data_IF_071267981989
#
_entry.id   IF_071267981989
#
_cell.length_a   1.000
_cell.length_b   1.000
_cell.length_c   1.000
_cell.angle_alpha   90.00
_cell.angle_beta   90.00
_cell.angle_gamma   90.00
#
_symmetry.space_group_name_H-M   'P 1'
#
loop_
_entity.id
_entity.type
_entity.pdbx_description
1 polymer ?
#
# COMPACT_ATOMS: atom_id res chain seq x y z
N UNK A 1 20.76 -13.91 35.40
CA UNK A 1 19.36 -13.10 35.06
C UNK A 1 19.53 -12.08 33.95
N UNK A 2 19.64 -11.66 33.15
CA UNK A 2 19.21 -10.94 32.31
C UNK A 2 18.47 -9.49 32.56
N UNK A 3 19.36 -8.63 32.91
CA UNK A 3 18.69 -6.92 33.29
C UNK A 3 17.61 -6.63 32.71
N UNK A 4 16.51 -6.32 32.74
CA UNK A 4 14.99 -5.76 31.42
C UNK A 4 15.85 -4.70 31.25
N UNK A 5 16.92 -3.74 31.55
CA UNK A 5 16.95 -3.14 30.18
C UNK A 5 18.51 -3.61 29.22
N UNK A 6 19.35 -4.50 29.52
CA UNK A 6 19.81 -5.36 28.52
C UNK A 6 19.20 -6.21 27.58
N UNK A 7 17.87 -6.57 28.29
CA UNK A 7 16.74 -7.25 27.27
C UNK A 7 16.36 -6.35 26.26
N UNK A 8 16.23 -5.05 26.96
CA UNK A 8 15.44 -3.95 25.80
C UNK A 8 16.97 -3.87 24.94
N UNK A 9 18.06 -3.66 25.28
CA UNK A 9 18.86 -3.01 24.13
C UNK A 9 19.27 -4.32 23.12
N UNK A 10 19.15 -5.47 23.30
CA UNK A 10 19.20 -6.85 22.77
C UNK A 10 18.15 -6.41 21.86
N UNK A 11 16.66 -5.69 22.10
CA UNK A 11 15.67 -6.29 21.02
C UNK A 11 15.52 -5.13 20.20
N UNK A 12 16.24 -3.96 20.98
CA UNK A 12 16.45 -2.75 19.62
C UNK A 12 17.35 -3.01 18.82
N UNK A 13 18.81 -3.79 19.43
CA UNK A 13 20.08 -4.16 18.17
C UNK A 13 19.33 -5.58 16.79
N UNK A 14 18.46 -6.26 17.85
CA UNK A 14 18.08 -6.98 16.89
C UNK A 14 16.86 -6.50 15.75
N UNK A 15 15.72 -5.41 16.24
CA UNK A 15 14.92 -4.29 15.31
C UNK A 15 16.01 -3.42 14.23
N UNK A 16 17.03 -2.98 14.20
CA UNK A 16 17.98 -2.10 13.68
C UNK A 16 18.66 -3.17 12.67
N UNK A 17 19.05 -4.53 13.07
CA UNK A 17 19.37 -5.93 12.04
C UNK A 17 18.81 -6.02 11.16
N UNK A 18 17.27 -6.11 11.43
CA UNK A 18 16.31 -6.48 10.39
C UNK A 18 15.81 -5.04 9.36
N UNK A 19 15.72 -3.98 10.17
CA UNK A 19 15.45 -2.98 9.35
C UNK A 19 16.97 -2.75 7.95
N UNK A 20 18.21 -2.64 8.43
CA UNK A 20 19.63 -2.70 7.80
C UNK A 20 19.18 -3.98 6.86
N UNK A 21 18.49 -5.58 7.40
CA UNK A 21 18.64 -6.51 6.28
C UNK A 21 17.40 -6.25 5.03
N UNK A 22 15.96 -5.72 6.15
CA UNK A 22 14.66 -5.18 4.88
C UNK A 22 15.15 -3.84 3.51
N UNK A 23 16.23 -3.24 4.10
CA UNK A 23 16.25 -2.00 3.60
C UNK A 23 17.57 -2.71 1.76
N UNK A 24 17.84 -4.29 2.30
CA UNK A 24 18.53 -4.19 1.27
C UNK A 24 17.84 -5.95 0.05
N UNK A 25 16.71 -5.83 0.49
CA UNK A 25 15.54 -6.81 -0.28
C UNK A 25 15.76 -5.64 -1.64
N UNK A 26 14.95 -6.73 -2.86
CA UNK A 26 14.06 -6.27 -4.21
C UNK A 26 13.11 -6.50 -3.40
N UNK A 27 12.43 -5.01 -4.58
CA UNK A 27 11.45 -4.73 -4.66
C UNK A 27 9.93 -5.75 -4.21
N UNK A 28 9.94 -7.05 -4.77
CA UNK A 28 9.02 -7.94 -4.64
C UNK A 28 8.94 -8.76 -3.32
N UNK A 29 10.80 -8.95 -2.37
CA UNK A 29 10.46 -9.32 -1.01
C UNK A 29 10.52 -8.26 -0.35
N UNK A 30 10.62 -6.63 -0.68
CA UNK A 30 9.97 -6.26 0.30
C UNK A 30 8.88 -5.35 0.38
N UNK A 31 8.12 -5.73 -0.38
CA UNK A 31 6.37 -6.23 -0.12
C UNK A 31 5.91 -7.00 0.87
N UNK A 32 6.56 -8.49 0.65
CA UNK A 32 6.27 -9.13 1.50
C UNK A 32 6.23 -8.96 3.37
N UNK A 33 7.49 -7.97 3.15
CA UNK A 33 7.16 -7.80 4.65
C UNK A 33 7.59 -5.99 4.89
N UNK A 34 6.90 -5.88 4.02
CA UNK A 34 6.34 -4.32 4.77
C UNK A 34 5.98 -3.63 5.77
N UNK A 35 5.37 -4.50 6.53
CA UNK A 35 5.13 -4.33 8.01
C UNK A 35 6.69 -3.89 9.05
N UNK A 36 7.67 -4.43 7.99
CA UNK A 36 9.22 -4.41 9.20
C UNK A 36 9.42 -2.71 8.35
N UNK A 37 9.19 -1.99 7.78
CA UNK A 37 10.16 -0.67 7.74
C UNK A 37 9.04 0.32 8.51
N UNK A 38 10.22 1.13 9.17
CA UNK A 38 9.67 2.25 9.22
C UNK A 38 8.47 3.16 8.58
N UNK A 39 7.41 3.87 9.28
CA UNK A 39 6.38 4.57 8.64
C UNK A 39 6.88 6.08 8.87
N UNK A 40 6.99 6.51 7.78
CA UNK A 40 7.26 7.80 7.31
C UNK A 40 7.11 9.18 8.03
N UNK A 41 8.28 9.64 8.58
CA UNK A 41 8.27 10.99 9.46
C UNK A 41 8.25 12.38 8.70
N UNK A 42 8.00 13.29 9.23
CA UNK A 42 8.11 14.67 8.49
C UNK A 42 9.22 15.13 9.56
N UNK A 43 10.18 15.90 8.96
CA UNK A 43 11.62 16.26 9.26
C UNK A 43 12.62 14.97 9.27
N UNK A 44 12.45 14.19 8.97
CA UNK A 44 13.50 13.13 8.88
C UNK A 44 14.27 13.25 7.22
N UNK A 45 15.70 12.99 7.79
CA UNK A 45 16.21 12.77 6.58
C UNK A 45 16.51 11.47 5.84
N UNK A 46 15.64 11.33 4.85
CA UNK A 46 15.81 9.67 3.33
C UNK A 46 16.94 9.87 2.59
N UNK A 47 17.13 8.85 2.67
CA UNK A 47 18.17 8.86 1.23
C UNK A 47 17.61 8.12 0.47
N UNK A 48 18.33 7.99 -0.77
CA UNK A 48 17.76 7.40 -2.10
C UNK A 48 17.94 6.15 -2.02
N UNK A 49 16.70 5.36 -2.42
CA UNK A 49 16.62 3.72 -2.48
C UNK A 49 16.19 2.86 -1.08
N UNK A 50 15.62 3.85 0.13
CA UNK A 50 15.54 3.49 1.16
C UNK A 50 13.62 3.42 0.82
N UNK A 51 13.57 2.65 1.90
CA UNK A 51 12.36 2.15 1.76
C UNK A 51 11.42 2.49 3.39
N UNK A 52 10.04 2.89 3.23
CA UNK A 52 9.27 3.47 4.00
C UNK A 52 7.94 3.26 3.77
N UNK A 53 7.13 3.06 4.62
CA UNK A 53 5.43 3.29 4.83
C UNK A 53 4.63 4.22 4.81
N UNK A 54 3.55 4.41 4.54
CA UNK A 54 2.54 5.71 4.71
C UNK A 54 1.15 4.81 4.24
N UNK A 55 0.79 5.21 5.14
CA UNK A 55 -0.72 4.46 4.58
C UNK A 55 -1.16 3.01 4.52
N UNK A 56 -1.96 2.82 4.18
CA UNK A 56 -2.64 1.05 3.67
C UNK A 56 -2.91 1.12 1.87
N UNK A 57 -2.58 -0.13 1.69
CA UNK A 57 -3.00 -0.08 0.13
C UNK A 57 -4.55 -0.77 0.39
N UNK A 58 -4.82 -1.18 -1.03
CA UNK A 58 -5.90 -2.21 -1.19
C UNK A 58 -6.33 -3.19 -0.70
N UNK A 59 -5.67 -3.80 -0.11
CA UNK A 59 -5.83 -4.75 0.80
C UNK A 59 -4.98 -4.68 2.37
N UNK A 60 -5.53 -3.88 2.77
CA UNK A 60 -4.84 -2.97 4.06
C UNK A 60 -3.54 -3.30 4.60
N UNK A 61 -2.77 -3.45 3.65
CA UNK A 61 -1.12 -3.74 4.35
C UNK A 61 -0.93 -2.30 3.96
N UNK A 62 0.22 -2.38 5.10
CA UNK A 62 1.00 -0.56 5.00
C UNK A 62 1.35 -0.58 3.32
N UNK A 63 1.41 0.44 3.12
CA UNK A 63 1.72 1.04 1.70
C UNK A 63 3.33 1.20 1.87
N UNK A 64 4.02 0.52 0.81
CA UNK A 64 5.38 1.05 0.44
C UNK A 64 5.45 1.47 -0.46
N UNK A 65 6.74 2.25 -0.37
CA UNK A 65 7.54 3.58 -1.02
C UNK A 65 9.05 3.36 -0.99
N UNK A 66 9.65 3.81 -2.06
CA UNK A 66 10.82 3.64 -2.31
C UNK A 66 11.12 5.24 -2.23
N UNK A 67 12.15 6.00 -1.72
CA UNK A 67 13.05 7.45 -1.59
C UNK A 67 13.41 7.25 -3.15
N UNK A 68 13.09 8.08 -4.14
CA UNK A 68 13.83 8.30 -5.28
C UNK A 68 14.65 9.17 -5.06
N UNK A 69 15.04 10.59 -4.30
CA UNK A 69 16.27 11.09 -4.07
C UNK A 69 16.67 11.34 -2.84
N UNK A 70 17.39 11.37 -2.14
CA UNK A 70 17.49 11.82 -0.56
C UNK A 70 17.40 13.69 -0.90
N UNK A 71 16.45 13.50 0.73
CA UNK A 71 15.89 14.65 1.26
C UNK A 71 15.29 14.58 2.56
N UNK A 72 15.57 15.99 3.28
CA UNK A 72 14.37 16.20 4.69
C UNK A 72 12.94 15.99 4.03
N UNK A 73 11.91 15.43 4.84
CA UNK A 73 10.80 15.01 4.44
C UNK A 73 10.03 16.58 4.83
N UNK A 74 9.21 16.81 4.27
CA UNK A 74 8.62 17.86 4.78
C UNK A 74 6.89 17.75 5.13
N UNK A 75 6.03 18.11 6.42
CA UNK A 75 4.82 17.77 6.26
C UNK A 75 3.83 17.63 4.86
N UNK A 76 3.85 18.40 4.59
CA UNK A 76 3.20 18.74 2.95
C UNK A 76 3.83 17.82 1.68
N UNK A 77 5.10 17.34 2.34
CA UNK A 77 5.55 16.43 1.00
C UNK A 77 5.19 14.45 1.42
N UNK A 78 4.40 14.27 1.54
CA UNK A 78 3.41 12.82 2.29
C UNK A 78 3.91 12.02 1.03
N UNK A 79 4.43 10.43 0.96
CA UNK A 79 4.42 9.68 -0.30
C UNK A 79 3.37 9.09 -0.91
N UNK A 80 2.16 9.61 -0.52
CA UNK A 80 1.37 9.44 -1.69
C UNK A 80 0.78 10.39 -2.71
N UNK A 81 1.51 11.37 -2.08
CA UNK A 81 0.88 12.94 -3.15
C UNK A 81 2.46 13.39 -3.48
N UNK A 82 3.63 12.81 -3.36
CA UNK A 82 5.26 13.21 -4.16
C UNK A 82 5.84 12.09 -5.08
N UNK A 83 5.28 12.27 -5.95
CA UNK A 83 5.95 11.20 -6.59
C UNK A 83 7.25 11.10 -7.09
N UNK A 84 7.38 12.54 -7.52
CA UNK A 84 8.88 13.18 -6.80
C UNK A 84 10.09 12.91 -6.29
N UNK A 85 9.45 12.45 -5.08
CA UNK A 85 10.30 12.10 -4.06
C UNK A 85 10.32 10.31 -4.00
N UNK A 86 9.09 9.98 -3.85
CA UNK A 86 8.70 8.53 -3.65
C UNK A 86 7.76 7.61 -4.58
N UNK A 87 8.27 7.04 -4.60
CA UNK A 87 7.56 5.50 -6.05
C UNK A 87 6.91 4.63 -5.15
N UNK A 88 5.36 4.55 -5.04
CA UNK A 88 4.51 3.18 -4.73
C UNK A 88 5.18 2.14 -5.47
N UNK A 89 5.65 1.23 -4.89
CA UNK A 89 5.64 0.04 -4.43
C UNK A 89 4.42 -0.99 -4.59
N UNK A 90 4.65 -2.08 -5.77
CA UNK A 90 3.33 -2.76 -5.63
C UNK A 90 2.32 -2.20 -6.04
N UNK A 91 1.84 -1.22 -6.36
CA UNK A 91 0.34 -0.25 -7.08
C UNK A 91 0.62 -0.54 -8.74
N UNK A 92 -0.49 -0.46 -8.79
CA UNK A 92 -0.68 -0.26 -10.73
C UNK A 92 -1.04 1.45 -10.75
N UNK A 93 -1.09 2.03 -11.70
CA UNK A 93 -1.63 3.60 -11.79
C UNK A 93 -2.56 4.17 -11.30
N UNK A 94 -3.62 3.46 -11.28
CA UNK A 94 -4.59 3.91 -10.03
C UNK A 94 -4.61 3.50 -9.25
N UNK A 95 -3.91 2.83 -8.45
CA UNK A 95 -3.25 2.74 -6.99
C UNK A 95 -3.66 1.15 -6.31
N UNK A 96 -3.90 0.49 -7.53
CA UNK A 96 -4.56 -0.66 -6.52
C UNK A 96 -3.59 -1.94 -6.57
N UNK A 97 -3.68 -2.58 -5.56
CA UNK A 97 -2.48 -3.86 -5.68
C UNK A 97 -2.27 -4.76 -6.61
N UNK A 98 -1.33 -4.74 -7.06
CA UNK A 98 -0.79 -5.73 -8.24
C UNK A 98 -1.06 -7.11 -7.25
N UNK A 99 -1.50 -7.81 -7.94
CA UNK A 99 -1.74 -9.18 -7.40
C UNK A 99 -0.46 -9.82 -7.60
N UNK A 100 -0.18 -10.46 -6.12
CA UNK A 100 0.92 -11.45 -5.74
C UNK A 100 0.68 -12.45 -5.06
N UNK A 101 1.76 -13.83 -6.04
CA UNK A 101 1.06 -15.31 -4.92
C UNK A 101 1.19 -14.73 -3.53
N UNK A 102 0.43 -15.25 -2.82
CA UNK A 102 0.26 -15.32 -1.41
C UNK A 102 1.41 -16.95 -1.16
N UNK A 103 2.30 -16.37 0.33
CA UNK A 103 2.97 -17.55 0.77
C UNK A 103 2.61 -18.52 1.75
N UNK A 104 1.35 -18.32 2.09
CA UNK A 104 0.76 -18.93 3.05
C UNK A 104 -0.87 -18.24 3.51
N UNK A 105 -1.52 -18.61 4.76
CA UNK A 105 -2.70 -18.10 5.11
C UNK A 105 -2.21 -17.05 5.78
N UNK A 106 -0.99 -15.91 6.24
CA UNK A 106 -1.04 -15.23 7.05
C UNK A 106 -1.16 -13.49 6.05
N UNK A 107 -0.50 -14.46 4.57
CA UNK A 107 -0.76 -12.85 3.07
C UNK A 107 -1.51 -13.47 2.72
N UNK A 108 -2.81 -13.96 2.80
CA UNK A 108 -3.73 -14.60 2.13
C UNK A 108 -4.84 -13.43 1.93
N UNK A 109 -5.83 -12.84 0.59
CA UNK A 109 -6.70 -12.17 0.72
C UNK A 109 -7.62 -12.55 1.39
N UNK A 110 -8.46 -11.53 2.10
CA UNK A 110 -9.54 -11.58 2.44
C UNK A 110 -10.28 -11.15 1.49
N UNK A 111 -11.86 -11.42 1.66
CA UNK A 111 -13.49 -11.16 1.00
C UNK A 111 -13.30 -9.37 0.98
N UNK A 112 -13.15 -8.49 0.11
CA UNK A 112 -13.53 -7.44 -0.39
C UNK A 112 -11.93 -6.78 -0.48
N UNK A 113 -10.89 -7.55 -0.52
CA UNK A 113 -9.86 -7.21 -0.97
C UNK A 113 -9.95 -6.95 -2.72
N UNK A 114 -9.10 -5.64 -3.38
CA UNK A 114 -9.10 -5.40 -4.60
C UNK A 114 -7.53 -5.25 -4.79
N UNK A 115 -7.84 -6.37 -6.20
CA UNK A 115 -6.07 -6.58 -6.57
C UNK A 115 -6.21 -6.18 -8.22
N UNK A 116 -5.37 -5.48 -8.90
CA UNK A 116 -4.90 -5.66 -10.26
C UNK A 116 -4.53 -7.17 -10.39
N UNK A 117 -5.60 -7.63 -11.40
CA UNK A 117 -4.47 -9.00 -11.94
C UNK A 117 -4.43 -8.72 -13.41
N UNK A 118 -3.46 -9.31 -14.13
CA UNK A 118 -3.26 -9.25 -15.85
C UNK A 118 -4.10 -7.88 -16.70
N UNK A 119 -4.11 -6.14 -15.71
CA UNK A 119 -4.76 -5.25 -16.49
C UNK A 119 -5.62 -4.96 -16.12
N UNK A 120 -6.91 -6.34 -15.15
CA UNK A 120 -8.25 -6.08 -14.94
C UNK A 120 -8.48 -6.47 -13.12
N UNK A 121 -9.04 -4.92 -12.51
CA UNK A 121 -9.61 -5.39 -11.33
C UNK A 121 -10.49 -6.28 -10.85
N UNK A 122 -9.82 -7.37 -10.02
CA UNK A 122 -10.76 -8.39 -9.00
C UNK A 122 -10.67 -7.94 -7.86
N UNK A 123 -12.18 -8.52 -7.04
CA UNK A 123 -12.35 -8.26 -5.85
C UNK A 123 -12.27 -10.06 -5.10
N UNK A 124 -11.87 -9.76 -4.13
CA UNK A 124 -12.00 -11.56 -3.61
C UNK A 124 -13.17 -11.44 -2.86
N UNK A 125 -14.25 -12.50 -3.29
CA UNK A 125 -15.41 -12.77 -2.65
C UNK A 125 -15.44 -13.60 -1.82
N UNK A 126 -14.02 -14.44 -1.01
CA UNK A 126 -13.81 -15.36 -0.27
C UNK A 126 -12.84 -15.10 1.30
N UNK A 127 -12.77 -15.22 2.04
CA UNK A 127 -11.40 -15.29 3.10
C UNK A 127 -10.11 -15.99 2.83
N UNK A 128 -9.28 -15.54 2.78
CA UNK A 128 -8.26 -16.74 3.23
C UNK A 128 -7.77 -17.11 1.20
N UNK A 129 -8.09 -16.53 0.70
CA UNK A 129 -8.01 -16.65 -0.89
C UNK A 129 -6.46 -16.66 -0.95
N UNK A 130 -5.84 -17.75 -1.35
CA UNK A 130 -4.36 -17.68 -1.91
C UNK A 130 -4.16 -17.81 -3.25
N UNK A 131 -5.33 -18.18 -4.46
CA UNK A 131 -5.54 -18.23 -5.84
C UNK A 131 -5.51 -17.56 -6.79
N UNK A 132 -4.94 -17.34 -7.42
CA UNK A 132 -4.93 -15.95 -8.72
C UNK A 132 -6.44 -16.32 -9.34
N UNK A 133 -6.92 -14.86 -10.05
CA UNK A 133 -8.26 -15.02 -10.44
C UNK A 133 -8.58 -16.29 -11.47
N UNK A 134 -7.54 -16.35 -12.08
CA UNK A 134 -7.76 -17.50 -13.50
C UNK A 134 -7.16 -18.78 -12.71
N UNK A 135 -6.77 -19.04 -11.60
CA UNK A 135 -6.46 -20.41 -11.02
C UNK A 135 -7.83 -20.93 -10.25
N UNK A 136 -8.82 -19.74 -9.96
CA UNK A 136 -10.09 -19.89 -9.01
C UNK A 136 -10.77 -19.12 -9.27
N UNK A 137 -11.24 -18.88 -10.27
CA UNK A 137 -12.32 -17.73 -10.77
C UNK A 137 -13.78 -17.84 -10.02
N UNK A 138 -14.24 -18.34 -8.61
CA UNK A 138 -14.83 -18.60 -7.94
C UNK A 138 -14.99 -18.16 -6.74
N UNK A 139 -13.36 -17.69 -6.12
CA UNK A 139 -13.07 -16.69 -5.34
C UNK A 139 -12.81 -15.25 -5.58
N UNK A 140 -13.36 -14.75 -6.88
CA UNK A 140 -13.07 -13.54 -7.59
C UNK A 140 -13.84 -12.95 -8.17
N UNK A 141 -15.12 -11.71 -8.29
CA UNK A 141 -15.25 -10.81 -9.28
C UNK A 141 -14.26 -9.97 -9.59
N UNK A 142 -15.06 -9.55 -10.85
CA UNK A 142 -14.44 -8.56 -11.70
C UNK A 142 -14.99 -7.34 -11.09
N UNK A 143 -13.68 -6.91 -10.47
CA UNK A 143 -14.20 -5.64 -10.25
C UNK A 143 -14.01 -4.26 -11.12
N UNK A 144 -15.20 -3.24 -11.21
CA UNK A 144 -15.67 -1.96 -11.90
C UNK A 144 -15.77 -0.75 -10.84
N UNK A 145 -14.67 -0.05 -11.40
CA UNK A 145 -14.65 1.39 -10.59
C UNK A 145 -16.06 1.79 -11.07
N UNK A 146 -16.99 2.36 -10.14
CA UNK A 146 -17.97 3.11 -10.51
C UNK A 146 -17.54 4.97 -10.36
N UNK A 147 -17.78 5.43 -11.41
CA UNK A 147 -16.88 6.74 -11.37
C UNK A 147 -17.96 7.63 -10.25
N UNK A 148 -17.85 7.75 -9.75
CA UNK A 148 -18.66 8.45 -8.68
C UNK A 148 -19.21 9.66 -9.70
N UNK A 149 -20.68 9.58 -10.66
CA UNK A 149 -21.11 10.79 -11.29
C UNK A 149 -21.38 11.94 -9.90
N UNK A 150 -20.42 12.98 -10.24
CA UNK A 150 -21.07 14.15 -9.35
C UNK A 150 -22.16 14.29 -9.62
N UNK A 151 -23.11 14.35 -9.28
CA UNK A 151 -24.77 14.55 -9.21
C UNK A 151 -24.70 15.97 -9.64
N UNK A 152 -24.79 16.45 -11.07
CA UNK A 152 -25.43 17.44 -11.72
C UNK A 152 -26.57 18.03 -11.35
N UNK A 153 -27.10 17.91 -9.86
CA UNK A 153 -28.00 18.67 -9.61
C UNK A 153 -28.08 19.87 -9.38
N UNK A 154 -28.42 20.86 -10.85
CA UNK A 154 -28.62 22.08 -11.08
C UNK A 154 -29.18 22.36 -12.61
N UNK A 155 -30.05 21.76 -12.64
CA UNK A 155 -31.24 21.84 -13.99
C UNK A 155 -32.72 22.14 -13.38
N UNK A 156 -32.99 23.18 -12.38
CA UNK A 156 -34.58 23.52 -12.01
C UNK A 156 -34.27 24.55 -11.46
N UNK A 157 -34.40 25.56 -12.25
CA UNK A 157 -34.27 26.89 -12.18
C UNK A 157 -34.80 28.09 -13.36
N UNK A 158 -35.23 27.38 -14.33
CA UNK A 158 -35.68 27.94 -15.71
C UNK A 158 -37.50 28.40 -15.73
N UNK A 159 -38.04 28.72 -14.37
CA UNK A 159 -39.43 29.18 -14.82
C UNK A 159 -39.76 30.50 -13.72
N UNK A 160 -38.76 31.48 -13.78
CA UNK A 160 -38.74 32.60 -13.62
C UNK A 160 -38.54 34.19 -14.55
N UNK A 161 -38.44 33.63 -15.65
CA UNK A 161 -38.67 34.87 -16.87
C UNK A 161 -39.41 34.80 -18.03
N UNK A 162 -40.74 34.67 -17.37
CA UNK A 162 -42.11 35.12 -18.07
C UNK A 162 -43.16 35.44 -17.35
N UNK A 163 -42.66 36.92 -16.86
CA UNK A 163 -44.51 37.69 -16.74
C UNK A 163 -43.77 39.51 -16.64
#
# INVERSE_FOLDING_TARGET
MIDVERQAQIGEQFRRALQWFAQTLPEDKALEVSCAYDEWESGKAYSANEYVTYGVNSVGDPQLYKVVQGHTSQEDWTPDITTSLYDPIGLNDKGYTVWSAPSGAHDAYNKGDIVEYNGVLYKSIIDGNVYSPDAYPQGWEVYIETEETENVEDVNNLDDVLS
#
